data_IF_126565718226
#
_entry.id   IF_126565718226
#
_cell.length_a   1.000
_cell.length_b   1.000
_cell.length_c   1.000
_cell.angle_alpha   90.00
_cell.angle_beta   90.00
_cell.angle_gamma   90.00
#
_symmetry.space_group_name_H-M   'P 1'
#
loop_
_entity.id
_entity.type
_entity.pdbx_description
1 polymer ?
#
# COMPACT_ATOMS: atom_id res chain seq x y z
N UNK A 1 11.94 -22.07 -15.10
CA UNK A 1 11.43 -21.90 -13.97
C UNK A 1 10.86 -20.60 -13.81
N UNK A 2 9.55 -20.43 -12.78
CA UNK A 2 8.88 -19.05 -12.56
C UNK A 2 9.92 -17.88 -11.54
N UNK A 3 10.49 -18.89 -11.13
CA UNK A 3 11.79 -18.16 -10.10
C UNK A 3 13.19 -18.52 -10.57
N UNK A 4 13.94 -17.53 -10.25
CA UNK A 4 15.49 -17.71 -10.63
C UNK A 4 15.99 -17.49 -9.14
N UNK A 5 16.96 -18.39 -8.53
CA UNK A 5 18.03 -18.83 -8.07
C UNK A 5 19.00 -17.69 -7.66
N UNK A 6 18.94 -16.53 -6.83
CA UNK A 6 19.97 -15.76 -6.60
C UNK A 6 21.44 -15.97 -5.56
N UNK A 7 20.89 -15.99 -4.49
CA UNK A 7 21.54 -16.50 -3.42
C UNK A 7 21.39 -17.49 -2.47
N UNK A 8 22.35 -17.86 -1.57
CA UNK A 8 22.01 -19.23 -0.60
C UNK A 8 22.56 -18.08 1.05
N UNK A 9 21.13 -17.84 1.67
CA UNK A 9 21.31 -16.97 2.99
C UNK A 9 21.45 -18.18 3.64
N UNK A 10 21.34 -19.24 4.08
CA UNK A 10 21.66 -20.31 4.82
C UNK A 10 21.27 -21.57 4.56
N UNK A 11 21.70 -22.64 5.32
CA UNK A 11 21.79 -23.98 5.11
C UNK A 11 19.83 -24.41 4.05
N UNK A 12 18.88 -23.58 4.59
CA UNK A 12 17.33 -23.95 4.19
C UNK A 12 16.75 -22.63 4.08
N UNK A 13 17.67 -21.75 3.56
CA UNK A 13 16.81 -20.57 2.74
C UNK A 13 17.39 -19.97 2.00
N UNK A 14 17.17 -19.73 0.26
CA UNK A 14 17.39 -19.54 -0.51
C UNK A 14 17.04 -18.20 -1.48
N UNK A 15 17.79 -17.13 -1.49
CA UNK A 15 17.32 -16.33 -1.94
C UNK A 15 16.99 -16.70 -3.61
N UNK A 16 15.18 -15.94 -4.46
CA UNK A 16 14.98 -16.18 -5.07
C UNK A 16 14.25 -14.51 -6.04
N UNK A 17 14.55 -14.40 -7.11
CA UNK A 17 14.12 -13.56 -7.96
C UNK A 17 13.28 -13.63 -8.82
N UNK A 18 12.16 -13.15 -9.17
CA UNK A 18 11.59 -13.26 -10.86
C UNK A 18 12.26 -12.90 -11.88
N UNK A 19 12.20 -13.94 -12.87
CA UNK A 19 13.89 -13.63 -13.60
C UNK A 19 13.47 -13.09 -15.07
N UNK A 20 12.25 -12.37 -15.16
CA UNK A 20 11.88 -11.34 -15.94
C UNK A 20 9.90 -10.81 -16.04
N UNK A 21 10.28 -9.92 -16.66
CA UNK A 21 8.93 -8.84 -17.09
C UNK A 21 7.51 -9.75 -17.21
N UNK A 22 7.89 -10.71 -18.02
CA UNK A 22 6.68 -11.62 -18.48
C UNK A 22 6.12 -12.29 -17.11
N UNK A 23 7.04 -13.29 -16.16
CA UNK A 23 6.79 -14.30 -15.06
C UNK A 23 6.69 -12.71 -14.46
N UNK A 24 7.02 -11.53 -13.88
CA UNK A 24 6.55 -11.04 -13.00
C UNK A 24 4.78 -10.29 -13.04
N UNK A 25 4.47 -10.34 -14.61
CA UNK A 25 3.01 -9.75 -14.54
C UNK A 25 2.25 -11.28 -14.42
N UNK A 26 2.69 -12.50 -14.95
CA UNK A 26 2.00 -13.63 -14.56
C UNK A 26 1.83 -13.69 -12.93
N UNK A 27 2.54 -13.23 -12.14
CA UNK A 27 2.54 -13.14 -11.03
C UNK A 27 1.54 -11.94 -10.37
N UNK A 28 1.87 -10.87 -10.82
CA UNK A 28 1.02 -9.97 -10.50
C UNK A 28 -0.89 -10.29 -10.97
N UNK A 29 -0.87 -10.75 -11.86
CA UNK A 29 -2.18 -11.03 -12.25
C UNK A 29 -2.86 -12.18 -11.90
N UNK A 30 -1.77 -13.43 -11.03
CA UNK A 30 -2.20 -14.31 -10.47
C UNK A 30 -2.52 -13.65 -8.72
N UNK A 31 -1.74 -12.81 -8.34
CA UNK A 31 -2.02 -11.85 -6.89
C UNK A 31 -3.17 -11.78 -6.88
N UNK A 32 -3.15 -10.49 -8.50
CA UNK A 32 -4.93 -9.88 -8.10
C UNK A 32 -6.16 -10.67 -8.07
N UNK A 33 -6.21 -11.80 -8.63
CA UNK A 33 -7.04 -12.89 -8.74
C UNK A 33 -7.25 -13.03 -7.46
N UNK A 34 -6.36 -13.81 -7.26
CA UNK A 34 -6.40 -14.44 -5.93
C UNK A 34 -7.21 -13.18 -4.78
N UNK A 35 -6.87 -12.16 -5.00
CA UNK A 35 -7.02 -11.34 -3.71
C UNK A 35 -8.54 -10.56 -4.28
N UNK A 36 -8.78 -10.99 -5.01
CA UNK A 36 -10.18 -10.14 -5.39
C UNK A 36 -11.24 -11.44 -4.95
N UNK A 37 -10.64 -12.28 -5.21
CA UNK A 37 -11.28 -13.86 -4.58
C UNK A 37 -11.12 -13.74 -3.30
N UNK A 38 -10.51 -13.23 -2.34
CA UNK A 38 -10.45 -13.25 -1.09
C UNK A 38 -11.07 -11.80 -0.63
N UNK A 39 -11.28 -10.59 -1.56
CA UNK A 39 -11.82 -9.48 -1.12
C UNK A 39 -13.43 -9.47 -1.41
N UNK A 40 -13.96 -10.52 -2.72
CA UNK A 40 -15.44 -10.50 -2.95
C UNK A 40 -16.41 -10.13 -1.69
N UNK A 41 -16.24 -11.28 -0.77
CA UNK A 41 -16.98 -11.62 0.30
C UNK A 41 -16.66 -9.92 1.45
N UNK A 42 -15.89 -9.09 1.35
CA UNK A 42 -15.56 -8.20 2.32
C UNK A 42 -16.07 -7.05 1.29
N UNK A 43 -16.34 -6.98 0.25
CA UNK A 43 -16.96 -5.26 -0.31
C UNK A 43 -17.72 -4.42 0.22
N UNK A 44 -18.12 -4.98 1.64
CA UNK A 44 -19.07 -3.91 2.09
C UNK A 44 -17.95 -2.91 2.49
N UNK A 45 -16.71 -3.55 3.48
CA UNK A 45 -15.56 -2.73 4.17
C UNK A 45 -14.61 -2.10 2.64
N UNK A 46 -14.57 -2.97 1.84
CA UNK A 46 -14.11 -2.17 1.20
C UNK A 46 -14.43 -0.57 0.45
N UNK A 47 -16.10 -0.57 0.57
CA UNK A 47 -16.92 0.23 0.00
C UNK A 47 -16.52 1.57 1.47
N UNK A 48 -16.70 1.04 2.61
CA UNK A 48 -16.20 1.77 3.80
C UNK A 48 -15.18 2.06 3.70
N UNK A 49 -13.97 2.02 3.21
CA UNK A 49 -12.46 2.42 2.85
C UNK A 49 -12.57 3.23 1.96
N UNK A 50 -13.06 3.14 0.77
CA UNK A 50 -13.12 4.03 -0.01
C UNK A 50 -13.57 5.51 0.31
N UNK A 51 -15.00 5.23 1.10
CA UNK A 51 -15.76 6.15 1.25
C UNK A 51 -15.33 7.18 2.23
N UNK A 52 -14.44 6.80 3.14
CA UNK A 52 -13.60 7.65 4.19
C UNK A 52 -12.82 8.11 3.35
N UNK A 53 -11.88 7.28 2.68
CA UNK A 53 -10.87 8.37 1.91
C UNK A 53 -11.88 9.20 0.99
N UNK A 54 -12.69 9.14 0.25
CA UNK A 54 -12.96 10.23 -0.07
C UNK A 54 -13.85 10.82 0.37
N UNK A 55 -14.14 10.72 1.71
CA UNK A 55 -14.75 12.03 2.29
C UNK A 55 -13.74 12.63 3.29
N UNK A 56 -12.41 12.28 3.26
CA UNK A 56 -11.81 12.83 4.43
C UNK A 56 -11.42 12.33 5.90
N UNK A 57 -12.87 11.26 5.72
CA UNK A 57 -12.95 11.08 7.56
C UNK A 57 -12.12 9.68 7.92
N UNK A 58 -10.82 10.22 8.71
CA UNK A 58 -9.88 9.57 9.26
C UNK A 58 -10.71 8.16 10.23
N UNK A 59 -11.57 8.30 10.79
CA UNK A 59 -11.69 7.42 11.52
C UNK A 59 -12.58 6.24 10.97
N UNK A 60 -12.95 6.36 10.05
CA UNK A 60 -13.92 5.64 9.38
C UNK A 60 -12.89 4.76 8.59
N UNK A 61 -11.63 5.36 7.75
CA UNK A 61 -10.53 5.25 7.23
C UNK A 61 -9.91 3.87 8.44
N UNK A 62 -9.61 4.08 9.28
CA UNK A 62 -9.15 3.20 10.47
C UNK A 62 -9.64 2.45 10.58
N UNK A 63 -11.37 2.49 11.33
CA UNK A 63 -12.22 1.03 11.51
C UNK A 63 -12.05 0.09 10.13
N UNK A 64 -12.36 0.64 8.83
CA UNK A 64 -12.27 0.22 8.23
C UNK A 64 -11.20 -0.73 7.70
N UNK A 65 -9.86 -0.64 7.41
CA UNK A 65 -8.76 -0.90 7.40
C UNK A 65 -8.01 -1.81 8.35
N UNK A 66 -8.43 -1.46 9.93
CA UNK A 66 -7.82 -2.25 10.98
C UNK A 66 -9.05 -3.47 10.54
N UNK A 67 -10.68 -3.98 10.45
CA UNK A 67 -11.35 -4.77 10.08
C UNK A 67 -10.54 -5.47 8.89
N UNK A 68 -10.39 -5.09 7.47
CA UNK A 68 -10.21 -5.71 6.67
C UNK A 68 -8.60 -6.26 7.03
N UNK A 69 -7.63 -5.73 8.01
CA UNK A 69 -6.47 -6.32 8.43
C UNK A 69 -6.67 -7.56 9.13
N UNK A 70 -7.56 -7.28 10.44
CA UNK A 70 -7.80 -8.79 10.99
C UNK A 70 -8.64 -10.00 10.68
N UNK A 71 -9.56 -9.20 9.60
CA UNK A 71 -9.41 -11.07 8.73
C UNK A 71 -9.01 -11.57 7.96
N UNK A 72 -7.97 -10.81 7.15
CA UNK A 72 -6.71 -11.05 5.98
C UNK A 72 -5.50 -11.29 6.66
N UNK A 73 -5.31 -11.28 7.53
CA UNK A 73 -3.78 -11.16 7.65
C UNK A 73 -3.38 -12.05 8.78
N UNK A 74 -3.06 -12.91 8.68
CA UNK A 74 -2.88 -13.88 10.04
C UNK A 74 -1.39 -13.79 10.70
N UNK A 75 -1.28 -13.80 11.47
CA UNK A 75 -0.42 -13.35 13.07
C UNK A 75 0.94 -13.69 12.58
N UNK A 76 0.95 -14.79 11.90
CA UNK A 76 2.44 -15.17 11.24
C UNK A 76 3.43 -14.52 10.35
N UNK A 77 1.93 -13.87 9.48
CA UNK A 77 2.89 -12.73 8.31
C UNK A 77 3.44 -11.42 8.82
N UNK A 78 3.06 -11.46 10.21
CA UNK A 78 3.29 -10.05 11.05
C UNK A 78 5.28 -9.91 11.11
N UNK A 79 5.48 -11.48 11.80
CA UNK A 79 7.26 -11.95 11.88
C UNK A 79 8.25 -11.23 11.01
N UNK A 80 7.72 -10.36 10.20
CA UNK A 80 9.19 -10.24 8.90
C UNK A 80 9.77 -8.54 9.90
N UNK A 81 11.14 -8.62 9.30
CA UNK A 81 12.01 -7.57 9.73
C UNK A 81 11.24 -5.95 9.10
N UNK A 82 11.70 -4.73 9.83
CA UNK A 82 11.08 -3.35 10.06
C UNK A 82 10.24 -3.40 7.71
N UNK A 83 11.88 -3.46 7.15
CA UNK A 83 11.90 -2.62 6.05
C UNK A 83 10.70 -4.21 5.26
N UNK A 84 10.36 -5.14 5.32
CA UNK A 84 9.19 -6.13 5.06
C UNK A 84 8.18 -5.68 5.28
N UNK A 85 8.08 -5.42 6.61
CA UNK A 85 6.61 -4.99 6.91
C UNK A 85 5.75 -3.60 6.11
N UNK A 86 6.64 -2.42 5.97
CA UNK A 86 6.59 -1.34 4.92
C UNK A 86 6.13 -2.34 3.94
N UNK A 87 6.95 -2.55 3.17
CA UNK A 87 6.92 -3.22 1.63
C UNK A 87 5.87 -3.49 1.68
N UNK A 88 5.28 -4.84 2.66
CA UNK A 88 4.17 -6.04 2.80
C UNK A 88 2.72 -4.90 2.76
N UNK A 89 2.78 -3.92 3.62
CA UNK A 89 1.62 -3.23 3.38
C UNK A 89 1.51 -2.19 2.66
N UNK A 90 2.80 -1.84 2.38
CA UNK A 90 2.44 -0.75 0.70
C UNK A 90 2.01 -1.88 -0.50
N UNK A 91 2.20 -2.81 -0.23
CA UNK A 91 1.75 -3.76 -1.75
C UNK A 91 0.29 -4.51 -1.29
N UNK A 92 0.18 -4.41 -0.14
CA UNK A 92 -1.24 -4.72 0.20
C UNK A 92 -2.62 -3.95 0.24
N UNK A 93 -2.29 -2.20 0.47
CA UNK A 93 -3.16 -1.40 0.38
C UNK A 93 -2.76 -1.04 -1.84
N UNK A 94 -1.72 -1.39 -1.82
CA UNK A 94 -2.10 -0.78 -3.48
C UNK A 94 -2.93 -2.07 -4.38
N UNK A 95 -3.08 -3.46 -3.48
CA UNK A 95 -3.44 -4.51 -4.03
C UNK A 95 -5.27 -3.74 -3.87
N UNK A 96 -5.59 -3.79 -2.48
CA UNK A 96 -6.41 -3.31 -2.26
C UNK A 96 -7.52 -2.01 -2.47
N UNK A 97 -6.74 -1.13 -3.15
CA UNK A 97 -7.09 0.28 -3.74
C UNK A 97 -7.40 0.49 -5.02
N UNK A 98 -6.62 -0.25 -5.50
CA UNK A 98 -6.60 -0.37 -7.48
C UNK A 98 -7.76 -1.02 -8.14
N UNK A 99 -7.76 -2.24 -7.45
CA UNK A 99 -9.29 -3.11 -8.74
C UNK A 99 -10.36 -2.75 -8.69
N UNK A 100 -10.81 -2.18 -7.67
CA UNK A 100 -12.80 -1.93 -7.99
C UNK A 100 -12.54 -0.25 -7.90
N UNK A 101 -11.94 0.48 -7.61
CA UNK A 101 -12.18 1.86 -7.23
C UNK A 101 -12.19 2.74 -8.27
N UNK A 102 -13.44 3.02 -8.93
CA UNK A 102 -14.03 3.94 -10.14
C UNK A 102 -13.74 5.28 -10.09
N UNK A 103 -14.00 5.88 -9.05
CA UNK A 103 -13.79 7.33 -8.11
C UNK A 103 -12.61 7.65 -7.66
N UNK A 104 -11.61 6.93 -7.55
CA UNK A 104 -9.80 7.74 -7.21
C UNK A 104 -8.77 6.69 -8.17
N UNK A 105 -8.16 7.44 -8.94
CA UNK A 105 -6.60 6.58 -9.96
C UNK A 105 -5.81 6.54 -8.04
N UNK A 106 -5.50 5.87 -8.65
CA UNK A 106 -4.38 5.03 -7.76
C UNK A 106 -3.04 5.20 -8.36
N UNK A 107 -1.87 5.88 -7.97
CA UNK A 107 -0.34 5.58 -8.11
C UNK A 107 0.74 5.18 -7.10
N UNK A 108 1.41 4.35 -7.35
CA UNK A 108 2.35 4.29 -6.98
C UNK A 108 3.61 4.56 -6.72
N UNK A 109 4.43 4.97 -6.01
CA UNK A 109 6.10 5.29 -6.36
C UNK A 109 5.75 6.68 -7.47
N UNK A 110 5.32 7.68 -7.66
CA UNK A 110 5.46 8.09 -8.65
C UNK A 110 6.14 9.63 -7.59
N UNK A 111 7.44 9.82 -8.77
CA UNK A 111 8.14 11.42 -8.15
C UNK A 111 7.35 12.06 -8.47
N UNK A 112 7.30 12.77 -7.06
CA UNK A 112 6.27 14.18 -6.15
C UNK A 112 7.57 15.26 -5.51
N UNK A 113 7.44 16.32 -5.83
CA UNK A 113 8.44 17.58 -5.20
C UNK A 113 10.05 16.72 -5.25
N UNK A 114 10.15 16.73 -4.12
CA UNK A 114 11.70 16.19 -3.78
C UNK A 114 11.95 14.73 -3.20
N UNK A 115 10.73 13.80 -3.95
CA UNK A 115 10.53 12.59 -3.49
C UNK A 115 9.91 11.68 -4.06
N UNK A 116 9.75 9.88 -3.41
CA UNK A 116 8.35 9.36 -3.84
C UNK A 116 7.89 9.13 -2.68
N UNK A 117 6.51 9.45 -2.58
CA UNK A 117 5.34 9.45 -1.32
C UNK A 117 5.00 7.66 -2.19
N UNK A 118 4.44 6.85 -0.86
CA UNK A 118 4.12 5.27 -1.18
C UNK A 118 3.16 5.42 -2.09
N UNK A 119 2.33 5.83 -1.70
CA UNK A 119 0.96 5.98 -2.78
C UNK A 119 0.12 7.38 -2.54
N UNK A 120 -0.37 7.88 -4.05
CA UNK A 120 -1.11 8.77 -4.49
C UNK A 120 -2.54 8.41 -4.84
N UNK A 121 -3.13 9.42 -4.76
CA UNK A 121 -4.91 9.04 -4.98
C UNK A 121 -5.39 10.37 -5.53
N UNK A 122 -6.39 10.20 -6.31
CA UNK A 122 -6.76 11.30 -6.83
C UNK A 122 -8.04 11.41 -7.40
N UNK A 123 -8.86 12.05 -7.63
CA UNK A 123 -10.12 11.67 -8.76
C UNK A 123 -9.85 11.86 -10.32
N UNK A 124 -10.59 11.76 -11.03
CA UNK A 124 -10.51 11.89 -12.13
C UNK A 124 -10.40 13.66 -12.74
N UNK A 125 -11.32 14.34 -12.26
CA UNK A 125 -11.28 15.73 -12.17
C UNK A 125 -10.30 16.44 -11.23
N UNK A 126 -9.26 15.67 -10.45
CA UNK A 126 -8.29 16.41 -9.51
C UNK A 126 -9.29 17.53 -8.23
N UNK A 127 -10.77 16.85 -8.14
CA UNK A 127 -11.00 17.72 -7.10
C UNK A 127 -10.45 17.30 -5.66
N UNK A 128 -9.97 16.02 -5.42
CA UNK A 128 -9.65 15.13 -4.23
C UNK A 128 -8.31 14.72 -4.44
N UNK A 129 -7.04 15.10 -3.51
CA UNK A 129 -5.96 14.27 -3.74
C UNK A 129 -5.61 13.79 -2.15
N UNK A 130 -5.17 12.63 -2.35
CA UNK A 130 -4.80 11.84 -0.95
C UNK A 130 -3.15 11.74 -1.34
N UNK A 131 -2.62 12.00 -0.24
CA UNK A 131 -1.17 11.46 0.08
C UNK A 131 -0.98 10.18 0.86
N UNK A 132 -0.23 9.25 0.93
CA UNK A 132 -0.55 8.07 1.93
C UNK A 132 1.14 7.57 2.04
N UNK A 133 1.32 7.73 3.39
CA UNK A 133 2.99 7.48 3.70
C UNK A 133 2.63 6.58 4.52
N UNK A 134 3.49 5.44 4.82
CA UNK A 134 3.44 4.31 5.55
C UNK A 134 4.62 4.14 6.37
N UNK A 135 4.48 4.18 7.73
CA UNK A 135 5.40 4.31 8.71
C UNK A 135 5.46 2.95 9.75
N UNK A 136 6.32 2.09 9.85
CA UNK A 136 5.77 1.30 10.72
C UNK A 136 6.46 1.80 11.89
N UNK A 137 5.45 1.53 13.54
CA UNK A 137 5.97 1.85 14.90
C UNK A 137 6.72 0.16 15.72
N UNK A 138 7.37 0.53 16.24
CA UNK A 138 7.88 -1.12 17.06
C UNK A 138 7.26 -1.22 18.27
N UNK A 139 6.72 -0.38 18.41
CA UNK A 139 5.56 -0.56 19.68
C UNK A 139 4.56 0.48 20.05
N UNK A 140 3.21 0.46 20.68
CA UNK A 140 2.47 1.40 20.61
C UNK A 140 2.92 2.80 21.42
N UNK A 141 4.11 3.05 21.73
CA UNK A 141 4.51 3.92 22.27
C UNK A 141 5.29 4.94 21.63
N UNK A 142 5.53 4.30 19.98
CA UNK A 142 6.20 5.00 19.36
C UNK A 142 5.53 5.50 17.70
N UNK A 143 3.90 5.13 18.41
CA UNK A 143 3.50 5.30 17.22
C UNK A 143 3.43 6.72 17.04
N UNK A 144 3.00 7.83 17.82
CA UNK A 144 3.18 8.85 17.58
C UNK A 144 4.40 9.61 16.59
N UNK A 145 5.40 9.25 16.97
CA UNK A 145 6.67 9.62 17.14
C UNK A 145 6.52 9.13 15.13
N UNK A 146 5.84 7.92 14.82
CA UNK A 146 6.08 7.29 13.51
C UNK A 146 4.60 8.28 12.48
N UNK A 147 3.65 8.93 13.11
CA UNK A 147 3.16 9.59 12.53
C UNK A 147 3.59 11.09 12.00
N UNK A 148 4.51 11.48 13.26
CA UNK A 148 5.05 12.84 12.96
C UNK A 148 6.31 12.99 12.04
N UNK A 149 6.68 11.62 11.64
CA UNK A 149 7.43 11.72 10.94
C UNK A 149 7.28 11.37 9.52
N UNK A 150 6.23 10.80 9.12
CA UNK A 150 5.46 10.38 8.21
C UNK A 150 4.99 11.70 7.65
N UNK A 151 4.54 12.71 8.47
CA UNK A 151 3.74 13.37 8.14
C UNK A 151 5.31 15.08 7.43
N UNK A 152 5.74 14.76 8.77
CA UNK A 152 7.15 15.32 8.56
C UNK A 152 7.94 15.36 7.02
N UNK A 153 7.84 14.27 6.40
CA UNK A 153 8.21 13.49 5.23
C UNK A 153 7.44 14.19 4.18
N UNK A 154 6.22 13.96 3.84
CA UNK A 154 5.01 14.84 3.30
C UNK A 154 5.34 16.20 2.73
N UNK A 155 5.41 16.92 4.37
CA UNK A 155 6.08 18.35 3.81
C UNK A 155 6.87 18.94 3.57
N UNK A 156 7.91 18.41 4.17
CA UNK A 156 9.33 18.65 3.47
C UNK A 156 10.05 18.45 2.40
N UNK A 157 9.70 17.11 1.77
CA UNK A 157 9.80 16.46 0.46
C UNK A 157 8.54 17.27 -0.62
N UNK A 158 7.45 18.20 0.18
CA UNK A 158 6.62 19.21 -1.15
C UNK A 158 5.81 17.73 -1.87
N UNK A 159 5.35 16.70 -1.29
CA UNK A 159 4.71 16.06 -2.35
C UNK A 159 3.34 16.45 -2.61
N UNK A 160 2.77 17.58 -2.13
CA UNK A 160 1.48 18.05 -2.39
C UNK A 160 1.93 18.67 -3.63
N UNK A 161 3.11 18.76 -4.44
CA UNK A 161 3.21 19.37 -5.47
C UNK A 161 2.57 18.89 -7.07
N UNK A 162 2.47 17.41 -7.01
CA UNK A 162 1.62 16.49 -7.52
C UNK A 162 0.11 17.22 -8.41
N UNK A 163 -0.12 17.78 -7.33
CA UNK A 163 -1.72 17.99 -7.74
C UNK A 163 -1.90 19.81 -8.21
N UNK A 164 -0.39 20.52 -8.28
CA UNK A 164 -0.45 21.93 -8.40
C UNK A 164 0.27 21.88 -9.94
N UNK A 165 0.65 21.25 -10.66
CA UNK A 165 1.65 20.66 -11.47
C UNK A 165 0.52 20.23 -12.71
N UNK A 166 -0.88 20.31 -12.86
CA UNK A 166 -1.88 19.56 -13.96
C UNK A 166 -2.91 20.69 -14.22
N UNK A 167 -2.36 21.88 -14.39
CA UNK A 167 -3.05 23.26 -15.11
C UNK A 167 -2.58 23.04 -17.08
#
# INVERSE_FOLDING_TARGET
>A
GYLTFTDRESNDTFSLRIPNREIRVLYEDQIMEWMKDSFIEKQPLMNELYDGLYDGNAEKVEKAFTEILEQSICVRDSMAKKDYKENFYHGLLLGLLTPNNKKLIVESNKESGYGYPDLILYTPSYTIGIIIELKYAESPKKFQEALDEGMKQIENNRYIKIFDDED
#
